data_IF_287758022881
#
_entry.id   IF_287758022881
#
_cell.length_a   1.000
_cell.length_b   1.000
_cell.length_c   1.000
_cell.angle_alpha   90.00
_cell.angle_beta   90.00
_cell.angle_gamma   90.00
#
_symmetry.space_group_name_H-M   'P 1'
#
loop_
_entity.id
_entity.type
_entity.pdbx_description
1 polymer ?
#
# COMPACT_ATOMS: atom_id res chain seq x y z
N UNK A 1 -18.99 6.41 8.03
CA UNK A 1 -17.90 7.22 8.61
C UNK A 1 -16.85 6.22 8.42
N UNK A 2 -15.56 6.50 7.73
CA UNK A 2 -14.51 5.30 7.45
C UNK A 2 -13.68 5.67 8.73
N UNK A 3 -13.57 3.96 9.30
CA UNK A 3 -12.60 3.98 10.18
C UNK A 3 -10.77 3.01 9.57
N UNK A 4 -11.04 3.48 8.53
CA UNK A 4 -9.69 2.69 7.97
C UNK A 4 -9.05 3.79 7.77
N UNK A 5 -7.57 4.09 8.34
CA UNK A 5 -6.83 5.08 8.38
C UNK A 5 -5.99 4.52 6.68
N UNK A 6 -5.82 3.05 6.22
CA UNK A 6 -4.87 2.96 5.58
C UNK A 6 -6.26 3.43 4.06
N UNK A 7 -6.94 3.01 3.87
CA UNK A 7 -7.77 3.24 2.99
C UNK A 7 -7.53 5.14 2.67
N UNK A 8 -8.19 5.79 3.90
CA UNK A 8 -8.15 7.21 3.89
C UNK A 8 -6.66 7.84 3.80
N UNK A 9 -5.64 7.04 4.07
CA UNK A 9 -4.15 7.07 3.72
C UNK A 9 -3.84 7.46 2.19
N UNK A 10 -4.55 6.54 1.71
CA UNK A 10 -3.97 5.77 0.36
C UNK A 10 -4.32 6.71 -0.86
N UNK A 11 -6.22 7.24 -0.19
CA UNK A 11 -6.74 7.81 -0.99
C UNK A 11 -5.67 9.48 -0.92
N UNK A 12 -5.56 9.71 0.31
CA UNK A 12 -4.78 10.78 0.28
C UNK A 12 -3.68 11.30 -0.90
N UNK A 13 -3.41 10.10 -0.51
CA UNK A 13 -1.73 10.28 -1.57
C UNK A 13 -2.17 9.94 -3.37
N UNK A 14 -3.17 9.14 -3.55
CA UNK A 14 -3.75 9.34 -5.13
C UNK A 14 -4.35 10.72 -5.32
N UNK A 15 -4.87 11.30 -4.45
CA UNK A 15 -5.51 12.44 -5.43
C UNK A 15 -4.20 13.60 -4.93
N UNK A 16 -3.36 14.14 -3.97
CA UNK A 16 -2.38 14.84 -4.63
C UNK A 16 -1.42 14.33 -5.63
N UNK A 17 -1.33 12.76 -5.76
CA UNK A 17 -0.94 12.47 -7.03
C UNK A 17 -1.42 13.57 -8.18
N UNK A 18 -3.04 12.73 -8.23
CA UNK A 18 -4.00 13.95 -9.46
C UNK A 18 -3.65 15.31 -9.21
N UNK A 19 -3.60 15.75 -8.35
CA UNK A 19 -3.06 17.55 -8.12
C UNK A 19 -2.22 17.42 -7.86
N UNK A 20 -0.68 16.62 -8.64
CA UNK A 20 -0.01 17.53 -8.46
C UNK A 20 0.94 17.99 -7.60
N UNK A 21 0.67 17.39 -6.47
CA UNK A 21 1.27 17.60 -5.18
C UNK A 21 2.66 16.86 -5.18
N UNK A 22 3.67 17.64 -4.41
CA UNK A 22 5.06 16.82 -4.01
C UNK A 22 4.80 16.26 -2.86
N UNK A 23 3.89 16.69 -1.55
CA UNK A 23 4.04 16.11 -0.43
C UNK A 23 2.72 16.59 -0.04
N UNK A 24 2.78 15.40 1.14
CA UNK A 24 1.44 15.79 1.86
C UNK A 24 1.49 15.29 3.26
N UNK A 25 0.68 15.79 4.37
CA UNK A 25 0.72 15.89 5.33
C UNK A 25 -0.55 14.57 5.90
N UNK A 26 -0.13 13.60 6.59
CA UNK A 26 -1.58 12.43 7.20
C UNK A 26 -1.45 12.39 7.80
N UNK A 27 -2.61 12.93 9.08
CA UNK A 27 -2.39 13.44 9.87
C UNK A 27 -3.53 11.60 11.58
N UNK A 28 -3.80 10.87 10.54
CA UNK A 28 -3.81 9.76 11.19
C UNK A 28 -2.65 8.52 10.67
N UNK A 29 -2.08 8.33 11.87
CA UNK A 29 -1.08 6.80 11.52
C UNK A 29 -1.37 5.94 11.95
N UNK A 30 -0.84 4.91 11.93
CA UNK A 30 -0.88 3.17 12.69
C UNK A 30 0.32 2.89 11.86
N UNK A 31 0.77 1.27 12.74
CA UNK A 31 1.76 1.03 12.36
C UNK A 31 1.71 -0.04 11.02
N UNK A 32 0.09 -0.24 10.58
CA UNK A 32 0.43 -0.90 9.31
C UNK A 32 0.51 -0.03 8.30
N UNK A 33 -0.18 0.93 8.65
CA UNK A 33 -0.18 2.52 7.37
C UNK A 33 1.73 2.34 7.22
N UNK A 34 2.41 2.83 8.39
CA UNK A 34 4.11 2.52 8.31
C UNK A 34 4.72 1.54 7.33
N UNK A 35 4.15 0.50 7.85
CA UNK A 35 4.94 -0.82 7.03
C UNK A 35 4.47 -0.83 5.73
N UNK A 36 3.17 -0.32 5.67
CA UNK A 36 3.28 0.33 3.89
C UNK A 36 3.66 0.86 3.01
N UNK A 37 4.24 1.99 4.12
CA UNK A 37 5.05 3.31 3.51
C UNK A 37 6.47 2.74 3.44
N UNK A 38 6.57 1.78 4.07
CA UNK A 38 7.71 1.50 3.95
C UNK A 38 8.53 0.42 3.14
N UNK A 39 7.30 -0.10 2.53
CA UNK A 39 7.08 -1.10 0.94
C UNK A 39 7.09 -0.32 -0.05
N UNK A 40 6.03 0.87 0.06
CA UNK A 40 6.04 1.80 -1.35
C UNK A 40 7.14 2.60 -1.34
N UNK A 41 7.95 2.87 -0.38
CA UNK A 41 9.79 3.58 -0.93
C UNK A 41 10.55 2.73 -1.07
N UNK A 42 10.69 1.51 -0.52
CA UNK A 42 11.37 0.58 -1.71
C UNK A 42 11.23 0.26 -2.87
N UNK A 43 9.72 0.31 -3.34
CA UNK A 43 8.65 0.44 -4.69
C UNK A 43 9.03 1.36 -5.82
N UNK A 44 9.78 2.52 -4.94
CA UNK A 44 9.77 4.14 -5.33
C UNK A 44 8.55 4.61 -5.74
N UNK A 45 7.30 4.06 -5.28
CA UNK A 45 5.71 4.65 -5.18
C UNK A 45 6.19 6.35 -4.49
N UNK A 46 6.48 6.04 -3.49
CA UNK A 46 7.21 7.10 -2.43
C UNK A 46 8.30 7.31 -2.25
N UNK A 47 8.42 9.12 -2.19
CA UNK A 47 10.14 9.00 -2.81
C UNK A 47 10.78 9.13 -0.92
N UNK A 48 9.74 9.50 0.15
CA UNK A 48 10.58 9.30 1.55
C UNK A 48 9.00 9.79 2.29
N UNK A 49 9.49 9.68 3.26
CA UNK A 49 8.08 9.29 4.96
C UNK A 49 8.57 10.07 6.01
N UNK A 50 8.43 11.02 6.69
CA UNK A 50 8.88 11.33 8.13
C UNK A 50 7.36 11.30 9.05
N UNK A 51 7.73 10.29 10.16
CA UNK A 51 6.91 10.33 10.96
C UNK A 51 7.61 11.73 11.80
N UNK A 52 6.26 12.29 12.30
CA UNK A 52 6.11 13.06 13.33
C UNK A 52 5.37 12.83 14.80
N UNK A 53 6.23 12.17 15.67
CA UNK A 53 5.63 11.90 16.93
C UNK A 53 4.96 12.75 17.53
N UNK A 54 5.21 14.07 17.16
CA UNK A 54 4.60 14.74 18.18
C UNK A 54 3.14 15.27 17.95
N UNK A 55 3.09 15.46 17.03
CA UNK A 55 1.29 15.35 15.81
C UNK A 55 0.72 14.09 15.56
N UNK A 56 1.23 13.07 15.68
CA UNK A 56 0.53 11.82 15.32
C UNK A 56 0.36 11.80 13.76
N UNK A 57 1.63 12.14 13.41
CA UNK A 57 1.26 12.88 11.81
C UNK A 57 2.40 12.14 10.65
N UNK A 58 2.36 11.89 9.70
CA UNK A 58 3.28 11.64 8.74
C UNK A 58 3.73 12.26 7.39
N UNK A 59 4.54 13.13 6.95
CA UNK A 59 4.69 13.92 5.51
C UNK A 59 4.52 12.61 4.61
N UNK A 60 4.66 12.65 3.62
CA UNK A 60 4.72 11.79 2.93
C UNK A 60 5.55 12.83 1.26
N UNK A 61 6.35 12.00 0.61
CA UNK A 61 6.70 13.36 -0.15
C UNK A 61 6.36 11.59 -1.74
N UNK A 62 5.64 12.15 -2.73
CA UNK A 62 5.21 11.40 -3.74
C UNK A 62 6.26 10.83 -4.55
N UNK A 63 6.39 9.43 -5.21
CA UNK A 63 7.11 9.07 -6.24
C UNK A 63 6.45 8.62 -7.27
N UNK A 64 7.23 7.77 -7.87
CA UNK A 64 6.56 7.54 -9.29
C UNK A 64 5.89 6.50 -8.97
N UNK A 65 4.44 7.01 -9.23
CA UNK A 65 3.16 6.76 -8.18
C UNK A 65 2.17 6.83 -10.00
N UNK A 66 1.11 5.67 -10.09
CA UNK A 66 0.40 5.82 -11.10
C UNK A 66 -1.38 5.91 -10.16
N UNK A 67 -1.42 4.48 -9.61
CA UNK A 67 -2.18 4.62 -8.65
C UNK A 67 -2.10 3.88 -7.29
N UNK A 68 -2.91 3.54 -6.83
CA UNK A 68 -2.75 3.44 -5.31
C UNK A 68 -4.25 3.07 -4.71
N UNK A 69 -4.54 1.91 -4.33
CA UNK A 69 -6.14 2.23 -3.06
C UNK A 69 -6.02 0.84 -2.64
N UNK A 70 -7.05 1.03 -1.61
CA UNK A 70 -7.44 -0.16 -0.21
C UNK A 70 -8.27 -1.20 -1.09
N UNK A 71 -8.26 -2.28 -0.98
CA UNK A 71 -9.14 -3.29 -1.67
C UNK A 71 -9.89 -3.48 -0.31
N UNK A 72 -11.27 -3.52 -1.21
CA UNK A 72 -12.95 -3.18 0.01
C UNK A 72 -13.46 -4.28 -0.37
N UNK A 73 -14.34 -4.96 0.31
CA UNK A 73 -13.38 -5.62 1.23
C UNK A 73 -12.14 -6.03 1.28
N UNK A 74 -11.70 -6.55 3.18
CA UNK A 74 -10.74 -6.90 2.27
C UNK A 74 -10.93 -8.71 2.62
N UNK A 75 -10.40 -9.76 1.87
CA UNK A 75 -10.30 -10.93 1.09
C UNK A 75 -9.08 -11.42 1.66
N UNK A 76 -9.58 -12.92 2.33
CA UNK A 76 -7.92 -13.73 1.98
C UNK A 76 -7.80 -14.39 0.62
N UNK A 77 -6.57 -14.90 0.37
CA UNK A 77 -6.38 -15.78 -0.65
C UNK A 77 -5.30 -16.32 0.05
N UNK A 78 -5.64 -17.86 -1.04
CA UNK A 78 -4.52 -18.85 -0.83
C UNK A 78 -3.04 -18.43 -1.52
N UNK A 79 -2.16 -19.10 -1.37
CA UNK A 79 -1.00 -18.92 -2.25
C UNK A 79 -0.78 -18.76 -3.75
N UNK A 80 -1.76 -20.06 -3.93
CA UNK A 80 -2.44 -20.40 -5.36
C UNK A 80 -3.24 -19.11 -5.97
N UNK A 81 -3.89 -18.69 -5.37
CA UNK A 81 -4.75 -17.36 -6.19
C UNK A 81 -4.03 -16.12 -6.01
N UNK A 82 -2.82 -15.95 -5.62
CA UNK A 82 -1.90 -14.96 -5.48
C UNK A 82 -1.78 -14.09 -6.83
N UNK A 83 -1.57 -15.03 -7.75
CA UNK A 83 -1.41 -14.90 -9.33
C UNK A 83 -2.69 -14.15 -10.02
N UNK A 84 -3.66 -14.58 -9.92
CA UNK A 84 -5.01 -14.64 -9.63
C UNK A 84 -5.10 -13.35 -9.85
N UNK A 85 -5.03 -12.82 -8.32
CA UNK A 85 -5.56 -11.45 -8.09
C UNK A 85 -4.72 -10.03 -8.37
N UNK A 86 -3.20 -10.47 -8.60
CA UNK A 86 -2.52 -10.01 -9.50
C UNK A 86 -3.05 -8.97 -10.64
N UNK A 87 -3.41 -10.12 -11.55
CA UNK A 87 -3.69 -9.94 -12.95
C UNK A 87 -4.72 -8.95 -12.73
N UNK A 88 -6.01 -9.21 -11.88
CA UNK A 88 -7.10 -8.47 -11.18
C UNK A 88 -6.74 -7.14 -11.50
N UNK A 89 -6.08 -6.76 -10.26
CA UNK A 89 -5.52 -5.30 -9.94
C UNK A 89 -4.15 -4.78 -10.58
N UNK A 90 -3.43 -5.09 -10.88
CA UNK A 90 -2.33 -4.48 -11.05
C UNK A 90 -2.50 -4.38 -13.07
N UNK A 91 -1.72 -3.69 -14.01
CA UNK A 91 -1.92 -3.38 -15.12
C UNK A 91 -1.01 -4.50 -15.82
N UNK A 92 0.21 -4.62 -15.36
CA UNK A 92 1.11 -5.46 -16.12
C UNK A 92 1.73 -6.62 -14.78
N UNK A 93 2.59 -7.30 -15.99
CA UNK A 93 3.04 -8.77 -14.36
C UNK A 93 4.34 -7.71 -14.27
N UNK A 94 4.81 -7.06 -14.23
CA UNK A 94 6.23 -6.12 -13.73
C UNK A 94 5.69 -4.85 -13.70
N UNK A 95 4.98 -4.36 -13.41
CA UNK A 95 4.34 -3.48 -12.96
C UNK A 95 3.09 -2.94 -11.87
N UNK A 96 3.83 -2.64 -10.68
CA UNK A 96 3.11 -2.76 -9.63
C UNK A 96 3.21 -3.80 -7.98
N UNK A 97 2.56 -3.37 -7.03
CA UNK A 97 2.77 -4.65 -6.11
C UNK A 97 1.14 -4.71 -5.47
N UNK A 98 0.57 -5.55 -5.28
CA UNK A 98 -0.13 -5.86 -4.06
C UNK A 98 0.22 -6.23 -2.89
N UNK A 99 -0.34 -5.54 -1.83
CA UNK A 99 -0.08 -5.60 -0.26
C UNK A 99 -0.90 -6.96 0.41
N UNK A 100 -0.33 -7.88 0.89
CA UNK A 100 -0.82 -8.90 1.57
C UNK A 100 0.17 -8.82 2.81
N UNK A 101 -1.35 -9.16 3.89
CA UNK A 101 -0.97 -9.17 5.06
C UNK A 101 -1.04 -10.76 5.31
N UNK A 102 0.40 -11.72 5.96
CA UNK A 102 0.11 -12.89 5.89
C UNK A 102 0.57 -13.02 7.91
N UNK A 103 0.57 -14.24 8.35
CA UNK A 103 1.37 -14.61 9.63
C UNK A 103 2.61 -13.69 9.95
N UNK A 104 3.68 -13.69 9.10
CA UNK A 104 4.64 -13.28 9.00
C UNK A 104 4.79 -11.71 8.93
N UNK A 105 3.96 -11.23 8.57
CA UNK A 105 3.64 -9.61 8.65
C UNK A 105 3.17 -9.75 7.11
N UNK A 106 2.97 -7.87 6.98
CA UNK A 106 2.79 -7.28 5.68
C UNK A 106 3.67 -7.81 4.77
N UNK A 107 3.62 -8.35 3.23
CA UNK A 107 4.58 -8.47 2.46
C UNK A 107 3.83 -8.27 1.19
N UNK A 108 4.61 -8.10 0.30
CA UNK A 108 4.64 -7.78 -1.30
C UNK A 108 4.13 -9.75 -1.82
N UNK A 109 2.93 -9.06 -2.97
CA UNK A 109 2.25 -10.65 -3.75
C UNK A 109 4.14 -11.22 -4.04
N UNK A 110 4.61 -10.82 -4.27
CA UNK A 110 5.97 -11.24 -5.03
C UNK A 110 6.77 -12.31 -3.67
N UNK A 111 7.02 -11.62 -2.54
CA UNK A 111 7.81 -11.96 -1.42
C UNK A 111 6.65 -13.07 -1.05
N UNK A 112 5.07 -12.91 -1.40
CA UNK A 112 4.43 -13.95 -0.84
C UNK A 112 4.31 -15.70 -1.30
N UNK A 113 4.21 -15.24 -2.98
CA UNK A 113 4.81 -16.15 -3.90
C UNK A 113 5.80 -17.03 -3.42
N UNK A 114 6.73 -16.36 -3.46
CA UNK A 114 7.72 -17.20 -3.21
C UNK A 114 8.28 -17.65 -1.67
N UNK A 115 7.53 -17.24 -0.66
CA UNK A 115 7.68 -18.38 0.45
C UNK A 115 6.48 -19.25 0.62
N UNK A 116 5.62 -19.04 -0.69
CA UNK A 116 4.41 -20.00 -0.79
C UNK A 116 3.30 -19.95 0.37
N UNK A 117 3.05 -18.50 0.89
CA UNK A 117 1.96 -18.36 1.34
C UNK A 117 1.42 -17.63 1.42
N UNK A 118 -0.28 -17.81 1.69
CA UNK A 118 -1.73 -16.92 1.67
C UNK A 118 -1.32 -15.75 2.60
N UNK A 119 -2.66 -14.60 2.34
CA UNK A 119 -3.08 -14.41 3.19
C UNK A 119 -4.08 -13.13 3.58
N UNK A 120 -4.50 -11.91 3.93
CA UNK A 120 -5.79 -11.42 3.36
C UNK A 120 -5.04 -10.11 2.48
N UNK A 121 -5.58 -9.93 1.50
CA UNK A 121 -5.48 -8.50 0.28
C UNK A 121 -5.98 -7.18 1.02
N UNK A 122 -4.62 -6.41 1.09
CA UNK A 122 -5.43 -5.23 1.64
C UNK A 122 -5.25 -3.91 1.47
N UNK A 123 -4.38 -3.57 -0.30
CA UNK A 123 -4.24 -2.55 -0.80
C UNK A 123 -3.29 -2.96 -2.03
N UNK A 124 -3.32 -2.23 -3.16
CA UNK A 124 -2.33 -2.61 -4.34
C UNK A 124 -2.09 -0.99 -4.55
N UNK A 125 -1.13 -1.05 -5.52
CA UNK A 125 -0.45 0.21 -6.10
C UNK A 125 0.37 0.42 -7.10
N UNK A 126 0.73 1.17 -8.51
CA UNK A 126 1.29 0.89 -9.35
C UNK A 126 1.77 2.00 -9.76
#
# INVERSE_FOLDING_TARGET
MSQDIVADALNMIRNAKMARKETIEIMKISNLLIEILKIMKQKGAIKRYKINTKEHSVEVSIGDLSECRAIKPRFTCDREQIEKYRRRYLPARNMGTVLISTNKGIMTHEEAQEEKIGGCLIAFFY
#
